data_IF_575535588756
#
_entry.id   IF_575535588756
#
_cell.length_a   1.000
_cell.length_b   1.000
_cell.length_c   1.000
_cell.angle_alpha   90.00
_cell.angle_beta   90.00
_cell.angle_gamma   90.00
#
_symmetry.space_group_name_H-M   'P 1'
#
loop_
_entity.id
_entity.type
_entity.pdbx_description
1 polymer ?
#
# COMPACT_ATOMS: atom_id res chain seq x y z
N UNK A 1 11.25 40.90 3.46
CA UNK A 1 10.54 39.64 3.47
C UNK A 1 10.10 38.99 1.96
N UNK A 2 10.52 39.50 0.97
CA UNK A 2 9.98 38.98 -0.66
C UNK A 2 10.53 38.38 -0.98
N UNK A 3 11.85 37.74 -0.86
CA UNK A 3 13.20 36.64 -1.60
C UNK A 3 12.44 35.80 -1.73
N UNK A 4 11.78 35.04 -0.46
CA UNK A 4 11.39 33.76 -0.60
C UNK A 4 10.16 33.22 -1.84
N UNK A 5 9.44 34.47 -2.20
CA UNK A 5 8.52 33.55 -2.67
C UNK A 5 8.98 34.10 -4.21
N UNK A 6 9.69 35.15 -4.78
CA UNK A 6 10.02 35.19 -5.84
C UNK A 6 10.63 33.07 -6.34
N UNK A 7 11.90 32.93 -5.14
CA UNK A 7 12.18 31.92 -5.03
C UNK A 7 11.06 30.56 -5.26
N UNK A 8 10.58 30.38 -4.81
CA UNK A 8 9.66 29.27 -4.80
C UNK A 8 8.90 29.41 -6.42
N UNK A 9 8.47 30.46 -7.14
CA UNK A 9 8.26 30.74 -8.29
C UNK A 9 8.66 30.10 -9.04
N UNK A 10 10.30 30.39 -9.30
CA UNK A 10 11.41 29.79 -10.27
C UNK A 10 11.60 28.18 -10.27
N UNK A 11 11.69 28.26 -8.85
CA UNK A 11 11.53 26.62 -8.73
C UNK A 11 10.79 25.60 -9.39
N UNK A 12 8.83 26.70 -9.07
CA UNK A 12 7.96 25.72 -9.61
C UNK A 12 7.80 25.98 -11.48
N UNK A 13 8.65 26.70 -11.53
CA UNK A 13 8.40 26.95 -13.35
C UNK A 13 9.86 25.93 -14.01
N UNK A 14 10.74 25.94 -13.08
CA UNK A 14 12.06 25.15 -13.84
C UNK A 14 11.57 23.85 -13.62
N UNK A 15 10.85 23.18 -12.43
CA UNK A 15 10.24 21.98 -12.27
C UNK A 15 9.43 21.76 -13.48
N UNK A 16 8.39 22.43 -13.39
CA UNK A 16 7.45 22.18 -14.69
C UNK A 16 8.01 22.62 -15.84
N UNK A 17 8.63 23.47 -15.97
CA UNK A 17 9.39 23.21 -17.48
C UNK A 17 10.06 22.21 -18.09
N UNK A 18 10.72 22.07 -16.80
CA UNK A 18 11.98 20.28 -16.70
C UNK A 18 10.66 19.36 -17.06
N UNK A 19 9.69 19.11 -16.29
CA UNK A 19 8.60 17.87 -16.59
C UNK A 19 8.39 18.05 -17.85
N UNK A 20 7.88 19.28 -18.44
CA UNK A 20 6.98 19.21 -19.69
C UNK A 20 8.18 18.73 -20.99
N UNK A 21 9.41 19.26 -20.85
CA UNK A 21 10.43 18.74 -21.80
C UNK A 21 10.85 17.88 -21.51
N UNK A 22 10.84 16.85 -20.70
CA UNK A 22 10.75 15.16 -20.29
C UNK A 22 9.84 14.57 -20.78
N UNK A 23 8.61 15.01 -21.12
CA UNK A 23 7.37 14.87 -20.97
C UNK A 23 7.38 14.72 -22.76
N UNK A 24 7.41 15.81 -23.45
CA UNK A 24 7.80 16.11 -24.57
C UNK A 24 8.53 14.72 -25.15
N UNK A 25 9.38 14.87 -24.74
CA UNK A 25 11.06 14.04 -25.48
C UNK A 25 10.57 12.25 -25.04
N UNK A 26 10.04 11.86 -24.08
CA UNK A 26 9.10 10.29 -23.45
C UNK A 26 8.38 10.19 -24.82
N UNK A 27 7.55 11.34 -25.30
CA UNK A 27 6.30 11.15 -26.39
C UNK A 27 7.32 11.11 -27.68
N UNK A 28 7.64 11.93 -27.75
CA UNK A 28 8.49 11.78 -29.14
C UNK A 28 9.37 9.96 -29.44
N UNK A 29 9.93 9.69 -27.98
CA UNK A 29 10.55 8.88 -28.60
C UNK A 29 9.71 7.24 -28.38
N UNK A 30 8.58 7.20 -28.06
CA UNK A 30 7.53 6.74 -27.78
C UNK A 30 6.77 6.71 -29.02
N UNK A 31 6.79 7.34 -29.83
CA UNK A 31 6.17 7.40 -31.47
C UNK A 31 7.19 7.23 -32.20
N UNK A 32 8.50 7.70 -32.20
CA UNK A 32 9.47 7.63 -33.47
C UNK A 32 10.30 5.85 -32.83
N UNK A 33 10.18 5.40 -31.95
CA UNK A 33 10.76 4.32 -32.16
C UNK A 33 9.65 3.09 -31.68
N UNK A 34 8.40 3.18 -31.59
CA UNK A 34 8.50 1.73 -30.92
C UNK A 34 7.09 1.46 -32.19
N UNK A 35 7.41 0.26 -32.25
CA UNK A 35 5.90 0.00 -33.35
C UNK A 35 4.78 0.09 -33.34
N UNK A 36 4.27 0.39 -34.14
CA UNK A 36 2.60 0.38 -33.82
C UNK A 36 2.19 -0.11 -33.11
N UNK A 37 1.78 -1.55 -33.75
CA UNK A 37 1.54 -2.65 -33.14
C UNK A 37 1.74 -2.91 -31.39
N UNK A 38 3.01 -2.01 -31.20
CA UNK A 38 3.67 -1.82 -29.46
C UNK A 38 2.69 -0.74 -28.42
N UNK A 39 2.20 -0.02 -29.82
CA UNK A 39 1.55 1.22 -28.73
C UNK A 39 -0.27 1.02 -28.79
N UNK A 40 -0.51 0.17 -29.78
CA UNK A 40 -2.10 -0.13 -29.73
C UNK A 40 -1.87 -1.27 -27.92
N UNK A 41 -1.03 -1.51 -27.86
CA UNK A 41 -0.54 -2.84 -26.40
C UNK A 41 -0.86 -1.65 -25.55
N UNK A 42 0.31 -0.40 -25.71
CA UNK A 42 0.72 0.33 -24.56
C UNK A 42 -1.03 0.98 -24.17
N UNK A 43 -1.61 1.68 -25.41
CA UNK A 43 -3.00 2.32 -24.84
C UNK A 43 -4.02 0.98 -24.48
N UNK A 44 -4.03 -0.35 -24.64
CA UNK A 44 -4.83 -1.06 -24.09
C UNK A 44 -4.25 -1.32 -22.48
N UNK A 45 -3.13 -1.49 -22.59
CA UNK A 45 -2.34 -1.37 -21.24
C UNK A 45 -3.18 -0.09 -19.80
N UNK A 46 -3.07 1.13 -20.58
CA UNK A 46 -3.36 2.48 -19.87
C UNK A 46 -4.96 2.61 -19.80
N UNK A 47 -5.77 1.98 -20.77
CA UNK A 47 -7.21 1.68 -20.32
C UNK A 47 -7.39 0.87 -19.36
N UNK A 48 -6.78 -0.38 -19.41
CA UNK A 48 -6.85 -1.24 -18.50
C UNK A 48 -6.36 -1.12 -16.69
N UNK A 49 -5.27 -0.45 -16.57
CA UNK A 49 -4.61 0.48 -15.66
C UNK A 49 -6.06 1.70 -15.24
N UNK A 50 -6.50 2.24 -15.61
CA UNK A 50 -7.77 3.33 -15.48
C UNK A 50 -9.10 2.67 -14.80
N UNK A 51 -9.13 1.84 -15.97
CA UNK A 51 -10.27 0.89 -15.47
C UNK A 51 -10.35 -0.12 -13.86
N UNK A 52 -9.17 -0.29 -13.82
CA UNK A 52 -8.31 -1.12 -12.75
C UNK A 52 -8.49 -0.77 -11.22
N UNK A 53 -7.87 0.73 -11.71
CA UNK A 53 -8.34 2.37 -10.59
C UNK A 53 -9.57 2.52 -10.10
N UNK A 54 -10.10 2.57 -11.67
CA UNK A 54 -11.51 2.87 -11.38
C UNK A 54 -12.45 1.82 -10.56
N UNK A 55 -12.23 1.11 -9.93
CA UNK A 55 -12.74 0.04 -9.53
C UNK A 55 -11.80 -0.04 -8.28
N UNK A 56 -10.77 -0.29 -8.25
CA UNK A 56 -9.58 -0.58 -6.87
C UNK A 56 -10.21 0.84 -5.90
N UNK A 57 -9.88 2.04 -6.49
CA UNK A 57 -10.02 2.92 -5.29
C UNK A 57 -11.16 3.27 -4.56
N UNK A 58 -12.61 2.87 -5.35
CA UNK A 58 -14.05 3.14 -4.28
C UNK A 58 -13.57 2.16 -3.65
N UNK A 59 -13.37 0.48 -4.03
CA UNK A 59 -13.05 -0.32 -2.87
C UNK A 59 -12.16 -0.06 -1.76
N UNK A 60 -11.17 0.50 -1.84
CA UNK A 60 -10.09 0.99 -0.86
C UNK A 60 -11.03 1.89 -0.11
N UNK A 61 -11.80 2.86 -0.14
CA UNK A 61 -12.54 3.68 0.64
C UNK A 61 -13.42 3.31 0.96
N UNK A 62 -13.96 1.92 0.51
CA UNK A 62 -15.26 1.47 1.47
C UNK A 62 -14.71 0.51 2.09
N UNK A 63 -13.59 -0.26 2.08
CA UNK A 63 -12.79 -0.83 2.92
C UNK A 63 -12.30 -0.15 4.56
N UNK A 64 -11.88 1.03 3.61
CA UNK A 64 -11.27 1.64 4.86
C UNK A 64 -12.64 2.53 5.60
N UNK A 65 -13.55 2.53 5.36
CA UNK A 65 -14.88 2.85 5.61
C UNK A 65 -15.44 2.40 6.88
N UNK A 66 -15.76 0.86 6.01
CA UNK A 66 -15.90 0.08 6.75
C UNK A 66 -15.31 -0.63 8.24
N UNK A 67 -13.88 -0.30 8.34
CA UNK A 67 -12.55 -0.39 9.28
C UNK A 67 -12.83 0.96 10.30
N UNK A 68 -13.65 2.12 10.32
CA UNK A 68 -14.34 2.21 10.93
C UNK A 68 -15.05 2.41 12.23
N UNK A 69 -15.95 0.84 11.94
CA UNK A 69 -16.35 0.08 13.11
C UNK A 69 -15.44 -0.35 14.46
N UNK A 70 -14.47 -0.42 13.42
CA UNK A 70 -13.15 -1.48 14.33
C UNK A 70 -13.02 -0.44 15.61
N UNK A 71 -12.87 -1.19 16.66
CA UNK A 71 -11.69 -0.35 18.11
C UNK A 71 -10.36 0.59 17.49
N UNK A 72 -9.82 1.57 17.88
CA UNK A 72 -9.04 2.21 17.39
C UNK A 72 -7.81 1.40 17.65
N UNK A 73 -7.54 1.14 18.73
CA UNK A 73 -6.56 -0.39 18.80
C UNK A 73 -6.28 -1.33 18.27
N UNK A 74 -7.24 -2.19 17.29
CA UNK A 74 -6.68 -2.66 16.52
C UNK A 74 -7.03 -2.68 14.88
N UNK A 75 -7.52 -1.32 14.50
CA UNK A 75 -7.32 -0.71 13.79
C UNK A 75 -6.30 -0.53 12.87
N UNK A 76 -5.09 -0.26 13.15
CA UNK A 76 -3.91 0.04 12.92
C UNK A 76 -3.44 -1.24 12.39
N UNK A 77 -3.48 -2.39 13.12
CA UNK A 77 -2.80 -3.72 12.87
C UNK A 77 -3.86 -4.73 11.75
N UNK A 78 -4.96 -3.99 11.55
CA UNK A 78 -6.10 -5.04 10.55
C UNK A 78 -5.37 -4.00 8.81
N UNK A 79 -5.29 -2.63 9.16
CA UNK A 79 -4.97 -1.46 8.25
C UNK A 79 -3.62 -2.14 7.29
N UNK A 80 -2.51 -2.35 8.22
CA UNK A 80 -0.84 -3.07 7.76
C UNK A 80 -1.13 -4.19 7.05
N UNK A 81 -1.96 -5.14 7.73
CA UNK A 81 -2.36 -6.44 7.09
C UNK A 81 -2.65 -6.57 5.99
N UNK A 82 -4.00 -5.51 5.68
CA UNK A 82 -5.23 -5.38 4.43
C UNK A 82 -3.98 -4.54 3.07
N UNK A 83 -3.37 -4.08 3.73
CA UNK A 83 -2.22 -2.80 2.66
C UNK A 83 -0.79 -4.23 2.14
N UNK A 84 -0.48 -4.74 3.59
CA UNK A 84 0.41 -6.13 3.18
C UNK A 84 0.45 -6.88 2.10
N UNK A 85 -1.37 -7.37 2.18
CA UNK A 85 -2.03 -8.84 1.98
C UNK A 85 -2.23 -8.15 0.71
N UNK A 86 -2.99 -7.57 0.59
CA UNK A 86 -3.44 -6.44 -0.71
C UNK A 86 -2.05 -6.42 -1.93
N UNK A 87 -1.09 -5.77 -1.07
CA UNK A 87 0.05 -5.22 -2.71
C UNK A 87 0.61 -6.90 -3.01
N UNK A 88 1.05 -8.42 -1.83
CA UNK A 88 1.39 -9.68 -2.30
C UNK A 88 0.53 -9.99 -3.27
N UNK A 89 -1.20 -9.78 -2.94
CA UNK A 89 -1.93 -10.50 -3.77
C UNK A 89 -2.00 -9.43 -5.61
N UNK A 90 -1.71 -8.18 -5.59
CA UNK A 90 -1.12 -7.30 -6.71
C UNK A 90 -0.37 -8.04 -7.58
N UNK A 91 0.81 -8.59 -6.92
CA UNK A 91 1.97 -9.22 -7.71
C UNK A 91 2.27 -10.85 -7.79
N UNK A 92 1.18 -11.60 -7.22
CA UNK A 92 0.83 -13.22 -7.15
C UNK A 92 0.27 -12.99 -8.40
N UNK A 93 -0.74 -12.45 -8.33
CA UNK A 93 -1.94 -12.56 -9.82
C UNK A 93 -1.20 -12.91 -10.76
N UNK A 94 -0.26 -11.86 -11.40
CA UNK A 94 0.15 -12.09 -12.85
C UNK A 94 0.85 -13.33 -13.00
N UNK A 95 1.64 -13.56 -11.78
CA UNK A 95 2.66 -14.85 -11.68
C UNK A 95 1.87 -16.38 -11.66
N UNK A 96 0.68 -16.10 -10.78
CA UNK A 96 -0.44 -17.18 -10.94
C UNK A 96 -0.76 -17.10 -12.61
N UNK A 97 -1.35 -16.35 -13.18
CA UNK A 97 -2.05 -16.22 -14.16
C UNK A 97 -0.83 -16.46 -15.45
N UNK A 98 0.16 -16.53 -15.52
CA UNK A 98 1.24 -16.81 -16.10
C UNK A 98 1.94 -18.20 -15.82
N UNK A 99 1.13 -18.64 -14.73
CA UNK A 99 1.85 -20.21 -14.67
C UNK A 99 2.05 -21.15 -15.46
N UNK A 100 3.05 -22.13 -15.77
CA UNK A 100 3.21 -22.58 -17.19
C UNK A 100 3.62 -22.11 -18.53
N UNK A 101 3.62 -20.78 -17.77
CA UNK A 101 4.23 -20.50 -19.46
C UNK A 101 5.77 -19.97 -20.00
N UNK A 102 6.32 -20.81 -18.87
CA UNK A 102 7.58 -20.72 -19.29
C UNK A 102 8.50 -22.62 -19.39
N UNK A 103 9.48 -22.57 -20.32
CA UNK A 103 10.25 -23.83 -19.73
C UNK A 103 10.59 -24.05 -19.22
N UNK A 104 10.34 -25.84 -18.54
CA UNK A 104 10.58 -26.02 -17.11
C UNK A 104 12.11 -25.77 -16.31
N UNK A 105 12.74 -25.55 -17.42
CA UNK A 105 14.44 -24.96 -16.92
C UNK A 105 14.24 -23.69 -16.25
N UNK A 106 13.52 -22.93 -16.32
CA UNK A 106 13.09 -21.51 -15.60
C UNK A 106 12.18 -22.09 -14.64
N UNK A 107 12.95 -22.10 -13.25
CA UNK A 107 11.76 -22.61 -12.36
C UNK A 107 11.05 -21.75 -11.51
N UNK A 108 11.46 -20.42 -11.33
CA UNK A 108 10.67 -19.82 -10.78
C UNK A 108 8.73 -20.15 -11.23
N UNK A 109 8.30 -20.18 -12.56
CA UNK A 109 7.32 -20.16 -13.24
C UNK A 109 6.83 -21.49 -12.37
N UNK A 110 7.52 -22.31 -12.72
CA UNK A 110 6.83 -23.65 -12.06
C UNK A 110 6.34 -23.97 -10.23
N UNK A 111 6.62 -22.81 -9.63
CA UNK A 111 6.17 -22.91 -8.10
C UNK A 111 5.07 -22.39 -8.34
N UNK A 112 4.06 -23.10 -6.85
CA UNK A 112 2.90 -23.31 -7.13
C UNK A 112 2.24 -21.93 -6.15
N UNK A 113 2.59 -20.55 -7.11
CA UNK A 113 2.11 -19.60 -6.88
C UNK A 113 0.72 -18.95 -5.66
N UNK A 114 -0.35 -20.36 -6.17
CA UNK A 114 -1.59 -20.67 -5.32
C UNK A 114 -1.44 -20.29 -3.85
N UNK A 115 -0.94 -21.47 -3.85
CA UNK A 115 -0.58 -22.37 -2.37
C UNK A 115 0.39 -21.36 -1.84
N UNK A 116 1.68 -20.82 -2.43
CA UNK A 116 2.13 -19.73 -1.43
C UNK A 116 1.57 -19.05 -1.43
N UNK A 117 0.81 -18.35 -1.76
CA UNK A 117 0.06 -16.69 -1.83
C UNK A 117 -1.05 -16.90 -0.29
N UNK A 118 -1.63 -18.39 -0.57
CA UNK A 118 -2.38 -18.83 0.74
C UNK A 118 -1.54 -18.56 1.80
N UNK A 119 -0.54 -19.33 1.59
CA UNK A 119 0.45 -19.56 2.85
C UNK A 119 0.92 -17.86 3.44
N UNK A 120 1.27 -17.28 2.46
CA UNK A 120 1.89 -15.35 2.46
C UNK A 120 0.50 -15.24 3.33
N UNK A 121 -0.63 -15.01 2.93
CA UNK A 121 -1.39 -14.21 3.49
C UNK A 121 -1.63 -14.80 4.94
N UNK A 122 -1.58 -16.00 4.92
CA UNK A 122 -2.04 -16.95 6.64
C UNK A 122 -1.13 -15.83 7.63
N UNK A 123 -0.01 -15.85 7.17
CA UNK A 123 1.79 -15.80 7.77
C UNK A 123 1.12 -14.07 8.22
N UNK A 124 0.64 -13.25 7.07
CA UNK A 124 0.47 -11.99 7.44
C UNK A 124 -0.27 -11.77 8.09
N UNK A 125 -1.46 -12.52 8.71
CA UNK A 125 -2.69 -12.28 9.19
C UNK A 125 -2.57 -13.01 10.39
N UNK A 126 -1.62 -13.91 10.76
CA UNK A 126 -1.24 -14.51 12.11
C UNK A 126 -0.26 -13.31 12.48
N UNK A 127 0.12 -13.01 11.96
CA UNK A 127 1.20 -11.40 12.62
C UNK A 127 0.59 -10.26 12.77
N UNK A 128 -0.08 -9.78 12.00
CA UNK A 128 -1.13 -8.90 12.34
C UNK A 128 -2.10 -9.35 14.23
N UNK A 129 -2.98 -10.74 13.89
CA UNK A 129 -3.25 -10.81 15.48
C UNK A 129 -2.29 -10.76 16.44
N UNK A 130 -1.13 -11.66 16.39
CA UNK A 130 -0.30 -11.38 17.40
C UNK A 130 0.41 -10.50 17.66
N UNK A 131 0.47 -9.18 17.09
CA UNK A 131 1.19 -7.99 17.07
C UNK A 131 -0.02 -7.18 18.39
N UNK A 132 -1.27 -7.42 17.80
CA UNK A 132 -2.72 -6.69 18.30
C UNK A 132 -2.44 -7.54 19.80
N UNK A 133 -2.68 -9.01 19.74
CA UNK A 133 -2.67 -9.54 21.56
C UNK A 133 -1.12 -8.99 21.86
N UNK A 134 -0.12 -9.17 21.83
CA UNK A 134 0.89 -8.48 22.30
C UNK A 134 0.36 -7.17 22.97
N UNK A 135 0.22 -6.04 22.24
CA UNK A 135 -0.39 -5.11 22.35
C UNK A 135 -1.22 -4.67 23.87
N UNK A 136 -2.62 -5.87 23.63
CA UNK A 136 -3.71 -5.38 24.43
C UNK A 136 -2.93 -6.27 25.71
N UNK A 137 -1.84 -6.99 25.53
CA UNK A 137 -1.20 -7.78 27.08
C UNK A 137 -0.71 -6.63 27.85
N UNK A 138 0.23 -6.43 27.04
CA UNK A 138 1.16 -5.11 27.49
C UNK A 138 0.44 -3.95 27.71
N UNK A 139 -0.46 -3.77 27.18
CA UNK A 139 -1.35 -2.49 28.12
C UNK A 139 -2.07 -2.86 29.62
N UNK A 140 -2.84 -4.02 29.50
CA UNK A 140 -3.43 -4.58 30.72
C UNK A 140 -2.78 -4.66 32.16
N UNK A 141 -0.87 -4.88 31.77
CA UNK A 141 -0.18 -5.24 32.43
C UNK A 141 0.88 -3.50 32.97
N UNK A 142 0.66 -2.70 32.18
CA UNK A 142 1.08 -1.33 32.53
C UNK A 142 -0.31 -0.72 33.32
N UNK A 143 -1.37 -0.97 33.36
CA UNK A 143 -3.21 -0.48 34.07
C UNK A 143 -2.51 -1.33 35.59
N UNK A 144 -2.29 -2.14 35.42
CA UNK A 144 -2.40 -2.85 37.05
C UNK A 144 -1.40 -2.59 38.06
N UNK A 145 -0.39 -2.13 37.41
CA UNK A 145 1.34 -1.58 38.25
C UNK A 145 1.20 0.17 38.55
N UNK A 146 -0.07 0.83 38.39
CA UNK A 146 -0.26 2.09 38.67
C UNK A 146 -0.70 1.97 40.52
N UNK A 147 0.05 2.59 40.76
CA UNK A 147 0.02 2.33 42.54
C UNK A 147 -1.45 3.68 42.99
N UNK A 148 -2.02 3.07 43.70
CA UNK A 148 -2.95 3.34 44.02
C UNK A 148 -2.66 4.70 45.36
N UNK A 149 -2.73 5.67 44.42
CA UNK A 149 -2.29 6.68 45.77
C UNK A 149 -3.65 6.84 46.28
N UNK A 150 -3.23 7.00 48.00
CA UNK A 150 -4.00 6.98 49.12
C UNK A 150 -4.24 8.32 49.22
N UNK A 151 -5.59 8.26 48.81
CA UNK A 151 -6.27 9.90 48.96
C UNK A 151 -6.23 9.88 50.71
N UNK A 152 -5.64 10.06 51.82
CA UNK A 152 -5.65 10.32 53.04
C UNK A 152 -6.47 11.25 53.48
N UNK A 153 -7.45 11.17 54.11
CA UNK A 153 -8.63 12.30 54.13
C UNK A 153 -7.62 13.17 54.88
N UNK A 154 -7.48 14.87 55.06
CA UNK A 154 -6.86 15.85 55.60
C UNK A 154 -7.41 16.02 56.55
N UNK A 155 -7.54 15.59 57.93
CA UNK A 155 -8.27 16.22 59.07
C UNK A 155 -8.11 17.60 59.28
N UNK A 156 -9.32 18.32 58.56
CA UNK A 156 -10.02 19.56 58.86
C UNK A 156 -10.28 19.51 60.41
N UNK A 157 -9.83 21.01 61.01
CA UNK A 157 -10.20 21.51 62.41
C UNK A 157 -9.37 20.36 63.52
#
# INVERSE_FOLDING_TARGET
MSGTWVGIRRIRVVIGGAGVVLALFGLFRLVTQVPGRSLLGLAAWLVGALVLHAVLSPAVVAIGTGLRKVPPRARAHLQGALVTGGLVTVIALPLIYRAGSQPGVKAILGQDYGHNLVLLLALISAVAVLSYLRRVVRGCRAAGAAPTTNDGPSPTA
#
